data_IF_577691558329
#
_entry.id   IF_577691558329
#
_cell.length_a   1.000
_cell.length_b   1.000
_cell.length_c   1.000
_cell.angle_alpha   90.00
_cell.angle_beta   90.00
_cell.angle_gamma   90.00
#
_symmetry.space_group_name_H-M   'P 1'
#
loop_
_entity.id
_entity.type
_entity.pdbx_description
1 polymer ?
#
# COMPACT_ATOMS: atom_id res chain seq x y z
N UNK A 1 -15.46 -14.95 -4.50
CA UNK A 1 -14.21 -15.27 -4.30
C UNK A 1 -12.69 -15.28 -4.66
N UNK A 2 -11.85 -15.13 -3.38
CA UNK A 2 -10.56 -14.49 -3.96
C UNK A 2 -9.04 -15.57 -4.38
N UNK A 3 -9.41 -16.64 -4.15
CA UNK A 3 -8.78 -18.17 -4.75
C UNK A 3 -7.21 -18.07 -3.81
N UNK A 4 -7.29 -17.39 -2.22
CA UNK A 4 -6.34 -17.86 -1.06
C UNK A 4 -6.82 -19.35 -0.82
N UNK A 5 -8.03 -19.85 -1.02
CA UNK A 5 -8.33 -21.24 -0.12
C UNK A 5 -8.86 -21.96 -1.10
N UNK A 6 -9.14 -22.93 -1.88
CA UNK A 6 -10.08 -23.55 -2.71
C UNK A 6 -11.26 -24.42 -1.66
N UNK A 7 -11.93 -24.70 -2.51
CA UNK A 7 -13.65 -25.39 -1.88
C UNK A 7 -13.05 -26.73 -0.70
N UNK A 8 -11.80 -26.93 -1.06
CA UNK A 8 -11.81 -28.29 0.23
C UNK A 8 -10.97 -27.35 1.28
N UNK A 9 -11.03 -26.51 1.23
CA UNK A 9 -10.18 -25.69 2.35
C UNK A 9 -8.58 -25.67 2.10
N UNK A 10 -7.88 -26.13 1.21
CA UNK A 10 -6.55 -26.39 1.40
C UNK A 10 -6.13 -24.72 0.46
N UNK A 11 -4.87 -24.20 0.91
CA UNK A 11 -4.41 -23.04 0.91
C UNK A 11 -3.55 -23.12 -0.40
N UNK A 12 -3.95 -22.30 -0.89
CA UNK A 12 -3.70 -22.14 -2.55
C UNK A 12 -2.27 -21.24 -2.68
N UNK A 13 -1.54 -20.78 -3.91
CA UNK A 13 -0.64 -20.13 -3.68
C UNK A 13 -0.81 -18.51 -3.44
N UNK A 14 -1.62 -18.04 -3.43
CA UNK A 14 -1.93 -16.70 -2.89
C UNK A 14 -2.14 -16.25 -1.51
N UNK A 15 -2.44 -17.40 -1.36
CA UNK A 15 -3.09 -18.20 0.25
C UNK A 15 -1.26 -18.30 0.60
N UNK A 16 -0.78 -18.70 0.31
CA UNK A 16 0.81 -18.80 1.15
C UNK A 16 1.70 -17.88 0.73
N UNK A 17 1.57 -17.02 -0.17
CA UNK A 17 1.98 -15.39 -0.60
C UNK A 17 1.65 -14.78 0.77
N UNK A 18 0.26 -14.70 1.08
CA UNK A 18 -0.63 -13.71 1.83
C UNK A 18 0.15 -13.81 3.28
N UNK A 19 0.47 -15.53 3.66
CA UNK A 19 1.01 -15.86 4.80
C UNK A 19 2.54 -15.14 5.25
N UNK A 20 3.44 -14.66 4.40
CA UNK A 20 4.58 -14.49 4.11
C UNK A 20 4.43 -12.29 4.54
N UNK A 21 3.43 -12.17 4.45
CA UNK A 21 3.14 -10.96 4.97
C UNK A 21 2.78 -10.46 6.23
N UNK A 22 3.65 -9.62 6.90
CA UNK A 22 3.79 -9.44 8.40
C UNK A 22 3.82 -7.58 8.89
N UNK A 23 3.29 -7.01 7.33
CA UNK A 23 3.22 -5.71 7.46
C UNK A 23 2.21 -4.88 6.31
N UNK A 24 0.82 -4.34 6.94
CA UNK A 24 -0.32 -4.40 5.79
C UNK A 24 -1.15 -5.31 5.65
N UNK A 25 -2.19 -4.86 5.10
CA UNK A 25 -3.31 -5.84 4.77
C UNK A 25 -2.84 -6.88 3.60
N UNK A 26 -2.64 -8.06 4.35
CA UNK A 26 -2.43 -9.15 3.69
C UNK A 26 -2.89 -9.54 2.26
N UNK A 27 -4.29 -9.40 2.07
CA UNK A 27 -5.50 -9.58 1.35
C UNK A 27 -5.15 -8.71 0.04
N UNK A 28 -4.64 -7.22 0.18
CA UNK A 28 -4.95 -6.48 -0.90
C UNK A 28 -3.17 -6.70 -1.09
N UNK A 29 -2.37 -6.96 -0.50
CA UNK A 29 -0.67 -6.58 -1.08
C UNK A 29 -0.72 -8.00 -1.82
N UNK A 30 -1.52 -8.46 -1.49
CA UNK A 30 -0.85 -10.11 -2.30
C UNK A 30 -1.97 -10.21 -3.96
N UNK A 31 -2.92 -9.63 -3.51
CA UNK A 31 -3.63 -9.11 -4.82
C UNK A 31 -2.99 -8.40 -6.02
N UNK A 32 -2.52 -7.19 -5.38
CA UNK A 32 -1.57 -6.42 -6.36
C UNK A 32 -0.07 -7.23 -6.65
N UNK A 33 0.15 -8.06 -6.37
CA UNK A 33 1.00 -8.95 -6.81
C UNK A 33 0.44 -9.71 -7.80
N UNK A 34 -0.60 -10.12 -7.84
CA UNK A 34 -1.15 -11.69 -8.57
C UNK A 34 -1.65 -10.56 -9.86
N UNK A 35 -2.64 -9.45 -9.21
CA UNK A 35 -2.80 -8.99 -10.73
C UNK A 35 -1.78 -8.58 -11.63
N UNK A 36 -0.63 -8.69 -10.85
CA UNK A 36 0.54 -7.75 -12.11
C UNK A 36 0.90 -6.19 -11.91
N UNK A 37 0.11 -5.58 -10.79
CA UNK A 37 0.39 -4.15 -10.83
C UNK A 37 1.63 -3.94 -10.92
N UNK A 38 2.63 -4.82 -9.88
CA UNK A 38 4.10 -4.38 -9.59
C UNK A 38 4.80 -4.44 -11.08
N UNK A 39 4.16 -5.30 -11.92
CA UNK A 39 5.18 -5.68 -13.13
C UNK A 39 5.13 -4.25 -13.94
N UNK A 40 4.18 -3.22 -14.00
CA UNK A 40 4.36 -2.42 -14.63
C UNK A 40 5.14 -0.91 -13.82
N UNK A 41 5.95 -1.24 -12.55
CA UNK A 41 6.43 -0.18 -12.23
C UNK A 41 7.59 -0.30 -11.70
N UNK A 42 8.04 0.82 -12.05
CA UNK A 42 9.87 0.87 -11.75
C UNK A 42 10.20 0.86 -10.63
N UNK A 43 11.46 0.80 -9.97
CA UNK A 43 11.82 0.47 -8.32
C UNK A 43 11.59 1.81 -7.47
N UNK A 44 11.39 2.99 -7.75
CA UNK A 44 10.86 4.16 -7.16
C UNK A 44 9.68 4.01 -7.23
N UNK A 45 8.58 4.00 -7.93
CA UNK A 45 7.50 3.56 -8.02
C UNK A 45 7.05 2.18 -7.17
N UNK A 46 7.42 1.53 -7.19
CA UNK A 46 7.19 0.37 -5.80
C UNK A 46 7.54 0.50 -4.91
N UNK A 47 8.71 1.12 -4.46
CA UNK A 47 9.15 2.03 -3.23
C UNK A 47 8.37 2.97 -2.58
N UNK A 48 7.75 4.12 -3.34
CA UNK A 48 6.50 4.80 -3.01
C UNK A 48 4.78 4.21 -2.86
N UNK A 49 4.97 2.75 -3.65
CA UNK A 49 3.18 1.74 -3.34
C UNK A 49 3.64 1.57 -2.14
N UNK A 50 4.83 0.90 -1.53
CA UNK A 50 4.73 0.03 -0.90
C UNK A 50 4.67 0.62 0.83
N UNK A 51 4.93 2.19 0.56
CA UNK A 51 5.19 2.47 1.85
C UNK A 51 3.76 2.80 2.12
N UNK A 52 2.46 2.69 1.54
CA UNK A 52 1.11 2.66 1.65
C UNK A 52 0.70 1.57 2.49
N UNK A 53 1.57 0.86 2.68
CA UNK A 53 1.35 -0.55 3.58
C UNK A 53 1.91 -0.33 4.97
N UNK A 54 2.42 0.34 5.58
CA UNK A 54 2.93 0.86 6.53
C UNK A 54 2.14 1.24 7.87
N UNK A 55 1.89 0.67 8.42
CA UNK A 55 1.23 1.46 9.62
C UNK A 55 1.24 2.33 10.22
N UNK A 56 0.27 3.75 10.22
CA UNK A 56 0.53 5.14 10.65
C UNK A 56 -0.48 5.59 10.84
N UNK A 57 -0.48 6.92 11.72
CA UNK A 57 -1.25 8.08 11.67
C UNK A 57 -1.49 8.37 10.37
N UNK A 58 -3.03 8.66 10.13
CA UNK A 58 -3.34 9.56 9.17
C UNK A 58 -2.95 10.97 9.45
N UNK A 59 -2.19 11.36 8.42
CA UNK A 59 -1.83 12.90 8.67
C UNK A 59 -3.00 13.66 7.66
N UNK A 60 -3.49 14.62 8.23
CA UNK A 60 -4.35 15.87 7.54
C UNK A 60 -3.97 16.43 6.71
N UNK A 61 -2.67 16.11 5.97
CA UNK A 61 -1.92 17.05 5.22
C UNK A 61 -2.34 16.84 3.96
N UNK A 62 -2.80 17.55 3.03
CA UNK A 62 -3.35 17.11 1.26
C UNK A 62 -1.86 17.14 0.25
N UNK A 63 -1.18 15.83 0.42
CA UNK A 63 -0.13 15.94 -0.80
C UNK A 63 -0.47 15.61 -1.82
N UNK A 64 0.02 16.43 -3.16
CA UNK A 64 0.45 16.53 -4.27
C UNK A 64 0.77 15.68 -4.70
N UNK A 65 0.33 14.76 -5.04
CA UNK A 65 1.14 13.56 -6.19
C UNK A 65 1.71 13.61 -7.18
N UNK A 66 2.82 13.69 -7.44
CA UNK A 66 3.63 13.71 -9.10
C UNK A 66 2.36 12.51 -9.86
N UNK A 67 2.40 12.99 -11.18
CA UNK A 67 1.72 12.38 -12.48
C UNK A 67 2.16 10.46 -12.37
N UNK A 68 3.24 10.34 -11.95
CA UNK A 68 4.13 9.02 -12.03
C UNK A 68 3.43 8.18 -11.24
N UNK A 69 3.21 8.59 -10.34
CA UNK A 69 2.13 7.96 -9.04
C UNK A 69 0.41 7.76 -8.74
N UNK A 70 -0.15 8.71 -10.26
CA UNK A 70 -1.60 8.45 -9.97
C UNK A 70 -1.67 7.41 -10.40
N UNK A 71 -1.55 6.81 -11.51
CA UNK A 71 -1.78 5.41 -11.82
C UNK A 71 -1.44 4.31 -11.07
N UNK A 72 -0.57 4.23 -10.04
CA UNK A 72 -0.07 3.21 -9.14
C UNK A 72 -1.20 3.18 -7.81
N UNK A 73 -1.61 4.41 -7.65
CA UNK A 73 -2.36 4.46 -6.43
C UNK A 73 -3.78 4.66 -7.01
N UNK A 74 -4.10 4.53 -8.04
CA UNK A 74 -5.66 4.04 -8.46
C UNK A 74 -5.39 2.73 -8.52
N UNK A 75 -4.68 1.75 -9.00
CA UNK A 75 -4.38 0.52 -8.81
C UNK A 75 -5.04 -0.57 -7.33
N UNK A 76 -3.72 0.71 -7.03
CA UNK A 76 -4.09 0.61 -5.06
C UNK A 76 -5.89 0.28 -4.66
N UNK A 77 -6.46 1.33 -5.09
CA UNK A 77 -7.79 1.79 -4.45
C UNK A 77 -8.52 1.12 -5.56
N UNK A 78 -8.65 0.49 -6.19
CA UNK A 78 -9.36 -0.29 -7.41
C UNK A 78 -9.58 -1.90 -6.75
N UNK A 79 -8.11 -2.08 -6.36
CA UNK A 79 -8.23 -3.32 -5.66
C UNK A 79 -8.49 -3.35 -4.27
N UNK A 80 -8.39 -2.74 -3.33
CA UNK A 80 -8.95 -2.21 -2.12
C UNK A 80 -10.74 -2.61 -2.10
N UNK A 81 -10.87 -1.38 -3.08
CA UNK A 81 -12.16 -1.76 -3.44
C UNK A 81 -13.30 -3.12 -3.68
N UNK A 82 -12.50 -3.77 -5.09
CA UNK A 82 -12.65 -5.08 -5.31
C UNK A 82 -13.01 -6.01 -4.05
N UNK A 83 -11.91 -6.34 -3.33
CA UNK A 83 -11.80 -6.84 -1.93
C UNK A 83 -12.99 -6.46 -1.29
N UNK A 84 -13.02 -5.46 -1.00
CA UNK A 84 -13.99 -4.89 0.37
C UNK A 84 -15.73 -5.09 -0.30
N UNK A 85 -15.62 -5.24 -1.80
CA UNK A 85 -17.12 -5.34 -2.46
C UNK A 85 -17.17 -7.02 -2.25
N UNK A 86 -16.51 -7.96 -2.63
CA UNK A 86 -16.62 -9.39 -2.43
C UNK A 86 -16.62 -9.81 -1.47
N UNK A 87 -15.91 -9.03 0.12
CA UNK A 87 -16.13 -9.15 1.41
C UNK A 87 -17.85 -8.79 1.41
N UNK A 88 -18.01 -7.87 1.14
CA UNK A 88 -19.74 -7.58 0.82
C UNK A 88 -20.69 -8.83 0.64
N UNK A 89 -20.08 -9.12 -0.53
CA UNK A 89 -21.26 -10.06 -1.59
C UNK A 89 -21.15 -11.29 -0.69
N UNK A 90 -19.88 -11.68 0.30
CA UNK A 90 -19.54 -12.74 0.86
C UNK A 90 -20.82 -12.60 2.74
N UNK A 91 -21.63 -11.79 2.69
CA UNK A 91 -22.06 -11.11 3.95
C UNK A 91 -21.08 -10.70 4.90
N UNK A 92 -19.90 -10.40 4.70
CA UNK A 92 -19.57 -9.85 5.96
C UNK A 92 -19.83 -8.11 5.98
N UNK A 93 -19.59 -7.64 7.48
CA UNK A 93 -20.58 -6.33 7.87
C UNK A 93 -19.09 -5.41 7.31
N UNK A 94 -19.34 -5.18 5.89
CA UNK A 94 -17.93 -3.99 5.58
C UNK A 94 -18.58 -2.94 4.75
N UNK A 95 -18.16 -1.64 5.40
CA UNK A 95 -18.52 -0.35 4.74
C UNK A 95 -16.79 -0.27 3.57
N UNK A 96 -17.65 -0.57 2.38
CA UNK A 96 -16.38 -0.59 1.07
C UNK A 96 -15.62 0.80 1.11
N UNK A 97 -16.32 1.94 1.66
CA UNK A 97 -15.50 3.51 1.79
C UNK A 97 -14.32 3.65 2.55
N UNK A 98 -15.28 2.70 4.17
CA UNK A 98 -14.41 3.01 5.10
C UNK A 98 -12.91 2.06 4.95
N UNK A 99 -13.10 0.92 4.25
CA UNK A 99 -11.81 0.17 4.05
C UNK A 99 -11.20 0.66 3.23
N UNK A 100 -11.40 0.79 1.83
CA UNK A 100 -10.40 1.55 0.83
C UNK A 100 -9.80 2.98 1.82
N UNK A 101 -10.18 4.01 2.48
CA UNK A 101 -9.85 5.02 2.81
C UNK A 101 -8.97 4.00 4.47
N UNK A 102 -9.47 2.89 4.69
CA UNK A 102 -8.14 2.64 6.28
C UNK A 102 -7.27 1.87 5.36
N UNK A 103 -7.30 1.70 4.07
CA UNK A 103 -6.32 0.72 3.53
C UNK A 103 -5.28 1.38 2.62
N UNK A 104 -5.69 2.16 2.20
CA UNK A 104 -5.00 3.33 1.34
C UNK A 104 -4.56 4.42 1.90
N UNK A 105 -3.23 3.94 2.23
CA UNK A 105 -2.44 5.13 3.09
C UNK A 105 -1.10 6.17 1.78
N UNK A 106 -1.57 7.59 1.20
CA UNK A 106 -0.69 7.61 0.10
C UNK A 106 -0.10 8.49 0.99
N UNK A 107 0.37 8.86 2.15
CA UNK A 107 0.68 9.94 3.08
C UNK A 107 2.39 10.32 2.28
N UNK A 108 2.69 8.72 2.51
CA UNK A 108 4.37 8.95 2.27
C UNK A 108 4.82 8.70 0.75
N UNK A 109 3.91 8.42 -0.21
CA UNK A 109 3.71 7.96 -1.45
C UNK A 109 5.04 8.66 -1.77
N UNK A 110 5.12 10.40 -2.47
CA UNK A 110 5.30 11.47 -2.93
C UNK A 110 6.58 11.48 -2.20
N UNK A 111 6.81 11.66 -1.38
CA UNK A 111 8.18 11.76 -0.26
C UNK A 111 9.25 10.51 -0.58
N UNK A 112 8.56 8.89 -0.50
CA UNK A 112 9.60 7.85 -0.37
C UNK A 112 9.72 8.07 -2.22
N UNK A 113 8.93 8.20 -3.37
CA UNK A 113 9.49 8.37 -4.45
C UNK A 113 10.33 9.25 -4.80
N UNK A 114 10.64 10.17 -4.54
CA UNK A 114 11.46 11.19 -4.21
C UNK A 114 12.59 10.82 -3.45
N UNK A 115 12.41 10.27 -2.52
CA UNK A 115 13.62 9.69 -1.45
C UNK A 115 13.97 8.78 -1.81
N UNK A 116 13.61 8.04 -3.05
CA UNK A 116 14.28 6.94 -3.80
C UNK A 116 14.88 7.44 -4.85
N UNK A 117 14.75 8.34 -5.27
CA UNK A 117 15.74 8.75 -6.75
C UNK A 117 16.83 10.09 -6.28
N UNK A 118 16.39 10.44 -5.11
CA UNK A 118 17.60 11.77 -4.45
C UNK A 118 18.96 11.25 -4.15
N UNK A 119 19.82 11.30 -4.86
CA UNK A 119 21.45 11.22 -5.13
C UNK A 119 21.99 12.23 -4.27
N UNK A 120 21.33 13.65 -3.65
CA UNK A 120 21.71 14.45 -2.64
C UNK A 120 21.28 13.97 -1.38
N UNK A 121 22.90 14.01 -0.33
CA UNK A 121 22.37 13.89 1.03
C UNK A 121 21.81 15.41 2.28
N UNK A 122 21.69 16.25 1.28
CA UNK A 122 20.93 17.41 2.38
C UNK A 122 19.48 17.44 2.11
N UNK A 123 19.11 17.12 0.85
CA UNK A 123 17.90 16.98 0.24
C UNK A 123 17.31 15.23 0.91
N UNK A 124 18.04 14.50 0.98
CA UNK A 124 17.59 12.87 1.68
C UNK A 124 17.25 13.63 3.36
N UNK A 125 18.09 14.16 3.66
CA UNK A 125 18.09 14.86 5.40
C UNK A 125 16.96 15.44 5.71
N UNK A 126 16.57 16.72 4.54
CA UNK A 126 15.07 16.98 4.85
C UNK A 126 13.91 16.46 4.39
N UNK A 127 14.23 14.94 3.81
CA UNK A 127 13.20 14.33 3.47
C UNK A 127 12.72 13.48 4.45
N UNK A 128 13.80 13.13 5.21
CA UNK A 128 14.02 11.81 6.46
C UNK A 128 13.31 12.53 7.19
N UNK A 129 13.81 14.15 7.76
CA UNK A 129 13.24 14.64 9.07
C UNK A 129 11.29 14.81 8.85
N UNK A 130 11.09 14.64 7.56
CA UNK A 130 9.30 14.68 7.32
C UNK A 130 9.06 13.28 8.13
N UNK A 131 9.49 12.37 6.85
CA UNK A 131 9.29 10.35 7.38
C UNK A 131 9.17 11.04 9.16
N UNK A 132 10.57 11.70 9.68
CA UNK A 132 10.38 11.51 11.49
C UNK A 132 9.64 12.11 12.11
N UNK A 133 9.23 13.18 11.23
CA UNK A 133 7.44 13.92 11.58
C UNK A 133 6.24 13.28 11.57
N UNK A 134 6.16 12.19 10.87
CA UNK A 134 4.84 11.51 10.25
C UNK A 134 5.01 10.29 11.41
N UNK A 135 5.85 9.81 12.11
CA UNK A 135 5.86 8.76 12.93
C UNK A 135 6.42 8.81 14.36
N UNK A 136 6.20 9.98 15.19
CA UNK A 136 6.50 10.12 16.26
C UNK A 136 7.76 9.60 16.13
N UNK A 137 8.63 10.22 15.99
CA UNK A 137 10.30 10.16 16.41
C UNK A 137 10.69 8.94 17.29
N UNK A 138 10.42 7.68 16.14
CA UNK A 138 11.42 6.39 16.52
C UNK A 138 12.10 5.93 15.18
N UNK A 139 12.77 6.38 14.43
CA UNK A 139 13.86 6.09 13.30
C UNK A 139 14.97 6.91 12.82
N UNK A 140 16.30 6.17 13.25
CA UNK A 140 17.52 6.79 13.09
C UNK A 140 18.24 7.84 13.34
N UNK A 141 18.65 7.78 14.56
CA UNK A 141 20.01 7.72 15.33
C UNK A 141 20.28 6.30 16.23
#
# INVERSE_FOLDING_TARGET
MLGHIDADGIVQLKGQAACLIETGDELLVTELMFNGTFNDLNHHQVAALASCFTPGDRSEETIQLSDELEKPLQQLQDSARRIAEIQHECKLEIDVDKYVVASVRPFLMDVIYCWSMVQDHVLLRRLTRMFNCYKGNTLFL
#
